data_IF_361819729643
#
_entry.id   IF_361819729643
#
_cell.length_a   1.000
_cell.length_b   1.000
_cell.length_c   1.000
_cell.angle_alpha   90.00
_cell.angle_beta   90.00
_cell.angle_gamma   90.00
#
_symmetry.space_group_name_H-M   'P 1'
#
loop_
_entity.id
_entity.type
_entity.pdbx_description
1 polymer ?
#
# COMPACT_ATOMS: atom_id res chain seq x y z
N UNK A 1 59.17 -48.74 43.49
CA UNK A 1 58.24 -47.29 43.46
C UNK A 1 57.59 -47.37 42.29
N UNK A 2 56.33 -47.47 42.36
CA UNK A 2 55.96 -47.10 40.95
C UNK A 2 54.44 -46.40 40.75
N UNK A 3 54.35 -45.60 39.83
CA UNK A 3 53.66 -44.44 39.31
C UNK A 3 52.08 -44.69 39.47
N UNK A 4 50.72 -44.31 40.37
CA UNK A 4 49.36 -44.15 39.95
C UNK A 4 49.34 -43.38 39.59
N UNK A 5 48.37 -42.64 38.41
CA UNK A 5 48.16 -41.22 37.86
C UNK A 5 47.19 -41.08 38.92
N UNK A 6 46.84 -39.40 39.10
CA UNK A 6 45.23 -39.04 39.37
C UNK A 6 44.58 -38.32 38.07
N UNK A 7 43.11 -38.78 37.96
CA UNK A 7 42.12 -38.00 37.04
C UNK A 7 41.65 -37.43 37.51
N UNK A 8 40.92 -36.55 37.36
CA UNK A 8 39.78 -35.36 38.20
C UNK A 8 38.78 -35.75 37.86
N UNK A 9 37.83 -35.64 38.81
CA UNK A 9 36.44 -35.17 38.73
C UNK A 9 36.21 -34.48 40.03
N UNK A 10 35.24 -33.58 39.24
CA UNK A 10 34.71 -32.71 41.11
C UNK A 10 33.47 -33.38 41.63
N UNK A 11 34.00 -33.24 43.10
CA UNK A 11 32.70 -33.23 44.38
C UNK A 11 32.36 -34.80 44.56
N UNK A 12 33.47 -35.36 44.42
CA UNK A 12 32.78 -36.91 45.81
C UNK A 12 34.10 -37.06 46.49
N UNK A 13 34.46 -36.90 47.86
CA UNK A 13 35.48 -37.44 48.93
C UNK A 13 34.53 -38.64 49.59
N UNK A 14 35.03 -39.49 48.76
CA UNK A 14 34.55 -41.73 49.35
C UNK A 14 35.08 -41.60 50.54
N UNK A 15 35.45 -41.69 51.58
CA UNK A 15 36.25 -42.38 53.14
C UNK A 15 35.46 -43.65 52.87
N UNK A 16 35.84 -44.76 52.49
CA UNK A 16 35.60 -46.29 53.24
C UNK A 16 36.01 -46.37 54.52
N UNK A 17 35.42 -47.01 55.09
CA UNK A 17 36.41 -47.93 56.45
C UNK A 17 35.58 -49.27 56.16
N UNK A 18 36.58 -50.07 56.64
CA UNK A 18 36.40 -51.84 57.11
C UNK A 18 35.15 -51.67 57.39
N UNK A 19 34.20 -52.58 56.72
CA UNK A 19 33.01 -52.70 57.44
C UNK A 19 31.85 -52.79 56.98
N UNK A 20 31.45 -52.89 55.55
CA UNK A 20 30.56 -52.29 54.78
C UNK A 20 29.10 -52.61 55.26
N UNK A 21 28.83 -51.96 55.44
CA UNK A 21 26.93 -51.60 55.69
C UNK A 21 26.82 -49.84 55.25
N UNK A 22 25.92 -49.50 54.88
CA UNK A 22 24.95 -48.72 54.66
C UNK A 22 23.70 -47.94 55.26
N UNK A 23 23.91 -47.30 56.06
CA UNK A 23 23.41 -46.50 56.44
C UNK A 23 22.54 -45.32 55.78
N UNK A 24 20.95 -45.08 55.58
CA UNK A 24 20.46 -44.01 55.06
C UNK A 24 20.00 -42.79 55.88
N UNK A 25 20.51 -41.73 55.46
CA UNK A 25 20.47 -40.56 56.59
C UNK A 25 19.47 -40.19 55.34
N UNK A 26 18.19 -39.70 56.00
CA UNK A 26 17.10 -39.08 55.42
C UNK A 26 17.48 -37.87 55.50
N UNK A 27 17.59 -36.92 54.14
CA UNK A 27 17.58 -35.54 53.76
C UNK A 27 16.70 -34.82 53.85
N UNK A 28 16.14 -34.23 54.98
CA UNK A 28 15.02 -33.12 54.83
C UNK A 28 15.07 -32.20 53.84
N UNK A 29 13.57 -32.16 53.06
CA UNK A 29 12.87 -31.05 52.43
C UNK A 29 13.51 -30.09 53.01
N UNK A 30 13.94 -29.04 52.55
CA UNK A 30 14.24 -27.67 52.63
C UNK A 30 14.28 -26.88 50.93
N UNK A 31 13.67 -26.37 51.02
CA UNK A 31 13.28 -25.23 49.42
C UNK A 31 14.05 -24.83 48.85
N UNK A 32 14.59 -25.04 47.78
CA UNK A 32 15.38 -24.07 47.00
C UNK A 32 15.21 -22.97 46.57
N UNK A 33 14.93 -22.10 47.11
CA UNK A 33 14.69 -20.52 47.62
C UNK A 33 16.07 -19.97 47.55
N UNK A 34 17.17 -20.07 46.23
CA UNK A 34 17.85 -19.33 46.25
C UNK A 34 17.44 -17.84 45.26
N UNK A 35 16.85 -17.44 45.77
CA UNK A 35 16.54 -15.55 45.74
C UNK A 35 17.82 -15.05 45.13
N UNK A 36 18.49 -15.18 43.73
CA UNK A 36 19.10 -14.29 43.27
C UNK A 36 19.50 -13.72 43.41
N UNK A 37 20.67 -12.75 43.98
CA UNK A 37 21.27 -11.56 44.57
C UNK A 37 20.84 -11.00 43.57
N UNK A 38 19.61 -9.56 44.08
CA UNK A 38 19.32 -8.93 43.43
C UNK A 38 20.36 -8.00 43.76
N UNK A 39 21.27 -7.65 41.77
CA UNK A 39 21.69 -6.73 42.29
C UNK A 39 21.43 -4.87 41.78
N UNK A 40 22.00 -4.46 43.12
CA UNK A 40 21.40 -3.26 43.84
C UNK A 40 21.44 -2.31 42.50
N UNK A 41 20.22 -1.98 41.74
CA UNK A 41 19.93 -1.19 40.71
C UNK A 41 20.80 0.27 41.51
N UNK A 42 21.34 0.89 41.11
CA UNK A 42 22.02 2.56 41.37
C UNK A 42 20.69 3.27 41.69
N UNK A 43 20.82 3.94 42.33
CA UNK A 43 19.81 5.04 42.86
C UNK A 43 19.43 5.66 41.26
N UNK A 44 18.43 6.15 40.68
CA UNK A 44 17.99 6.23 39.67
C UNK A 44 18.31 8.22 39.83
N UNK A 45 19.66 8.47 38.74
CA UNK A 45 19.74 9.91 38.94
C UNK A 45 18.41 10.42 38.26
N UNK A 46 18.05 11.12 39.55
CA UNK A 46 16.68 11.68 39.02
C UNK A 46 16.75 13.26 38.66
N UNK A 47 17.34 13.94 37.35
CA UNK A 47 16.95 14.96 37.24
C UNK A 47 17.33 14.88 36.18
N UNK A 48 17.20 16.11 35.38
CA UNK A 48 17.28 16.63 33.95
C UNK A 48 18.39 16.61 33.98
N UNK A 49 19.18 16.33 32.56
CA UNK A 49 20.41 16.23 31.52
C UNK A 49 21.10 17.72 31.77
N UNK A 50 22.06 18.04 31.78
CA UNK A 50 22.70 19.24 31.43
C UNK A 50 22.39 19.87 29.93
N UNK A 51 21.58 19.11 29.43
CA UNK A 51 20.99 19.47 27.81
C UNK A 51 18.99 19.89 28.24
N UNK A 52 18.98 19.76 29.39
CA UNK A 52 17.33 20.11 30.05
C UNK A 52 16.06 19.25 29.33
N UNK A 53 16.88 18.27 29.43
CA UNK A 53 15.78 16.96 28.99
C UNK A 53 15.97 15.98 30.30
N UNK A 54 14.75 16.51 30.85
CA UNK A 54 14.38 15.24 32.08
C UNK A 54 14.19 13.92 32.29
N UNK A 55 14.69 13.18 30.92
CA UNK A 55 15.31 11.98 31.33
C UNK A 55 16.75 11.51 29.81
N UNK A 56 17.59 11.13 30.71
CA UNK A 56 19.00 11.18 30.11
C UNK A 56 18.90 10.18 28.54
N UNK A 57 17.97 8.91 28.50
CA UNK A 57 17.94 7.85 27.69
C UNK A 57 17.08 8.49 26.58
N UNK A 58 16.01 9.85 26.63
CA UNK A 58 15.39 10.82 25.77
C UNK A 58 16.81 11.72 25.46
N UNK A 59 17.93 12.48 25.79
CA UNK A 59 18.55 13.14 25.34
C UNK A 59 19.60 12.79 24.28
N UNK A 60 18.95 13.35 23.13
CA UNK A 60 20.01 13.43 21.74
C UNK A 60 21.39 13.31 21.91
N UNK A 61 21.94 13.93 22.96
CA UNK A 61 23.24 13.92 22.88
C UNK A 61 23.99 13.00 24.24
N UNK A 62 23.94 13.42 25.07
CA UNK A 62 23.93 12.26 26.43
C UNK A 62 23.21 10.79 25.49
N UNK A 63 22.68 10.29 24.60
CA UNK A 63 22.50 9.20 24.98
C UNK A 63 22.56 8.45 23.31
N UNK A 64 23.17 9.52 22.14
CA UNK A 64 23.26 9.22 20.75
C UNK A 64 25.15 8.09 21.18
N UNK A 65 25.48 7.70 20.11
CA UNK A 65 26.91 7.00 19.87
C UNK A 65 27.18 8.01 19.21
N UNK A 66 28.62 7.76 18.79
CA UNK A 66 29.40 8.43 17.46
C UNK A 66 28.66 8.45 16.30
N UNK A 67 28.51 7.11 15.80
CA UNK A 67 27.74 6.89 14.73
C UNK A 67 26.37 8.31 14.41
N UNK A 68 25.78 8.59 15.51
CA UNK A 68 24.16 9.31 15.32
C UNK A 68 22.99 8.43 15.63
N UNK A 69 22.85 7.43 16.00
CA UNK A 69 21.90 6.38 16.48
C UNK A 69 22.08 6.65 17.79
N UNK A 70 20.99 6.23 18.57
CA UNK A 70 20.95 5.83 20.36
C UNK A 70 22.01 4.68 20.46
N UNK A 71 22.39 4.98 21.52
CA UNK A 71 23.69 3.71 21.70
C UNK A 71 22.76 2.39 21.98
N UNK A 72 21.67 2.55 22.39
CA UNK A 72 21.01 1.08 22.60
C UNK A 72 21.00 0.38 21.09
N UNK A 73 19.97 1.35 19.97
CA UNK A 73 19.81 0.75 19.29
C UNK A 73 21.17 1.25 17.74
N UNK A 74 22.27 1.35 18.39
CA UNK A 74 23.42 1.32 17.56
C UNK A 74 24.21 -0.15 16.85
N UNK A 75 24.21 -0.58 15.89
CA UNK A 75 24.84 -1.45 15.47
C UNK A 75 26.06 -2.08 15.51
N UNK A 76 26.87 -0.95 15.17
CA UNK A 76 28.53 -0.99 15.53
C UNK A 76 29.16 -0.43 17.06
N UNK A 77 27.74 -0.35 18.19
CA UNK A 77 28.26 -0.29 19.03
C UNK A 77 27.94 -1.17 19.83
N UNK A 78 27.30 -2.42 19.24
CA UNK A 78 26.44 -3.77 20.17
C UNK A 78 25.24 -3.50 21.29
N UNK A 79 24.26 -2.58 20.71
CA UNK A 79 23.06 -1.75 21.03
C UNK A 79 22.48 -3.13 21.57
N UNK A 80 21.80 -2.63 23.12
CA UNK A 80 21.11 -3.82 23.52
C UNK A 80 20.16 -4.33 22.93
N UNK A 81 19.41 -3.10 22.18
CA UNK A 81 18.41 -3.73 21.06
C UNK A 81 18.81 -4.45 19.96
N UNK A 82 19.48 -4.17 19.24
CA UNK A 82 19.64 -4.96 17.67
C UNK A 82 20.77 -5.92 18.02
N UNK A 83 20.76 -6.91 17.15
CA UNK A 83 21.16 -8.69 17.23
C UNK A 83 22.42 -8.59 15.97
N UNK A 84 23.21 -9.42 16.18
CA UNK A 84 24.27 -9.45 15.16
C UNK A 84 23.55 -9.46 13.64
N UNK A 85 22.46 -9.82 14.08
CA UNK A 85 21.95 -9.76 12.20
C UNK A 85 21.38 -8.08 11.81
N UNK A 86 21.96 -7.39 12.58
CA UNK A 86 21.57 -6.18 12.54
C UNK A 86 19.52 -5.60 12.71
N UNK A 87 18.98 -6.63 12.82
CA UNK A 87 17.67 -6.39 13.38
C UNK A 87 17.55 -6.00 14.87
N UNK A 88 16.42 -5.68 15.16
CA UNK A 88 15.70 -5.48 16.57
C UNK A 88 16.15 -6.95 16.96
N UNK A 89 16.43 -7.11 18.23
CA UNK A 89 16.82 -8.34 19.08
C UNK A 89 15.13 -9.12 19.18
N UNK A 90 14.12 -8.04 19.80
CA UNK A 90 12.78 -8.70 19.78
C UNK A 90 12.02 -9.29 18.83
N UNK A 91 12.42 -9.07 17.34
CA UNK A 91 11.75 -9.87 16.28
C UNK A 91 12.81 -9.96 15.44
N UNK A 92 13.83 -10.40 15.50
CA UNK A 92 15.04 -10.83 15.02
C UNK A 92 14.02 -12.70 15.09
N UNK A 93 14.17 -13.05 14.04
CA UNK A 93 13.85 -14.81 13.88
C UNK A 93 15.30 -15.50 13.93
N UNK A 94 16.41 -15.00 13.49
CA UNK A 94 17.51 -15.70 13.95
C UNK A 94 17.54 -15.67 15.12
N UNK A 95 17.50 -15.03 16.18
CA UNK A 95 17.53 -15.07 17.48
C UNK A 95 16.90 -15.56 18.03
N UNK A 96 15.76 -15.94 17.69
CA UNK A 96 14.24 -16.37 18.57
C UNK A 96 13.71 -14.93 19.23
N UNK A 97 13.91 -14.02 18.74
CA UNK A 97 13.19 -13.18 19.19
C UNK A 97 12.08 -13.32 19.74
N UNK A 98 11.83 -12.44 21.03
CA UNK A 98 10.44 -12.83 22.37
C UNK A 98 9.21 -12.28 21.26
N UNK A 99 9.12 -11.63 20.67
CA UNK A 99 7.70 -11.25 19.24
C UNK A 99 7.79 -12.06 18.49
N UNK A 100 8.30 -13.08 17.87
CA UNK A 100 8.41 -13.95 16.83
C UNK A 100 7.63 -15.10 17.37
N UNK A 101 6.94 -15.70 16.70
CA UNK A 101 6.27 -17.48 17.11
C UNK A 101 7.56 -18.21 16.12
N UNK A 102 6.75 -19.61 16.65
CA UNK A 102 7.64 -20.41 15.63
C UNK A 102 7.47 -20.52 14.31
N UNK A 103 6.11 -20.01 13.97
CA UNK A 103 5.93 -19.73 12.41
C UNK A 103 6.34 -18.71 11.38
N UNK A 104 7.57 -17.91 12.47
CA UNK A 104 8.38 -16.83 11.94
C UNK A 104 7.84 -15.50 11.62
N UNK A 105 6.65 -15.18 12.16
CA UNK A 105 5.62 -14.19 12.21
C UNK A 105 5.83 -13.51 13.18
N UNK A 106 5.54 -11.95 13.50
CA UNK A 106 5.08 -11.55 14.54
C UNK A 106 4.04 -12.02 15.56
N UNK A 107 4.53 -12.72 16.83
CA UNK A 107 3.14 -13.34 17.59
C UNK A 107 2.16 -12.92 17.72
N UNK A 108 1.96 -11.23 17.96
CA UNK A 108 0.55 -10.57 17.82
C UNK A 108 -0.40 -10.83 17.36
N UNK A 109 0.63 -10.88 15.31
CA UNK A 109 -0.21 -10.95 14.33
C UNK A 109 0.00 -12.85 13.42
N UNK A 110 -0.24 -13.11 14.42
CA UNK A 110 0.02 -14.47 13.82
C UNK A 110 -1.34 -15.23 13.70
N UNK A 111 -1.94 -15.43 12.76
CA UNK A 111 -3.32 -16.41 12.61
C UNK A 111 -3.13 -17.51 13.53
N UNK A 112 -1.86 -18.28 13.45
CA UNK A 112 -2.11 -19.82 14.19
C UNK A 112 -1.60 -20.06 15.31
N UNK A 113 -0.88 -18.80 15.71
CA UNK A 113 -0.66 -18.70 17.24
C UNK A 113 -1.73 -17.59 17.63
N UNK A 114 -3.34 -17.28 17.17
CA UNK A 114 -4.34 -16.91 17.71
C UNK A 114 -3.78 -15.10 18.26
N UNK A 115 -2.50 -15.00 17.96
CA UNK A 115 -2.24 -13.50 17.84
C UNK A 115 -3.65 -12.19 18.20
N UNK A 116 -3.32 -11.42 19.22
CA UNK A 116 -4.16 -10.60 19.65
C UNK A 116 -4.94 -9.59 18.68
N UNK A 117 -4.05 -9.42 17.73
CA UNK A 117 -4.42 -8.53 16.40
C UNK A 117 -5.17 -9.13 15.32
N UNK A 118 -4.85 -10.50 14.97
CA UNK A 118 -5.40 -10.68 14.40
C UNK A 118 -7.27 -11.86 14.94
N UNK A 119 -8.05 -11.55 13.73
CA UNK A 119 -9.31 -12.20 14.23
C UNK A 119 -9.34 -13.62 13.53
N UNK A 120 -10.37 -14.89 14.16
CA UNK A 120 -10.73 -16.19 13.53
C UNK A 120 -10.79 -15.49 12.24
N UNK A 121 -11.62 -14.61 11.69
CA UNK A 121 -11.32 -14.38 10.13
C UNK A 121 -10.06 -14.13 9.22
N UNK A 122 -8.90 -13.97 10.09
CA UNK A 122 -7.66 -13.81 9.40
C UNK A 122 -7.51 -11.98 9.08
N UNK A 123 -8.48 -11.37 9.62
CA UNK A 123 -8.58 -10.46 9.54
C UNK A 123 -7.98 -9.26 10.34
N UNK A 124 -7.63 -7.94 10.13
CA UNK A 124 -7.10 -7.26 11.45
C UNK A 124 -8.29 -7.11 12.86
N UNK A 125 -8.20 -7.49 14.03
CA UNK A 125 -9.18 -7.50 14.77
C UNK A 125 -10.18 -6.51 14.79
N UNK A 126 -9.51 -5.29 15.10
CA UNK A 126 -9.83 -3.58 15.05
C UNK A 126 -10.56 -3.41 13.91
N UNK A 127 -10.50 -4.00 12.80
CA UNK A 127 -11.28 -3.84 11.27
C UNK A 127 -12.26 -4.19 10.95
N UNK A 128 -12.03 -5.77 11.99
CA UNK A 128 -13.27 -7.19 11.10
C UNK A 128 -14.84 -6.33 11.45
N UNK A 129 -15.49 -6.40 10.79
CA UNK A 129 -16.70 -6.00 10.73
C UNK A 129 -17.47 -7.35 11.72
N UNK A 130 -17.33 -8.81 11.07
CA UNK A 130 -18.03 -9.73 11.54
C UNK A 130 -17.27 -9.91 12.88
N UNK A 131 -16.69 -9.22 13.69
CA UNK A 131 -16.12 -9.40 15.17
C UNK A 131 -16.50 -8.16 15.55
N UNK A 132 -17.07 -7.02 15.43
CA UNK A 132 -17.98 -5.77 15.58
C UNK A 132 -16.33 -5.22 15.86
N UNK A 133 -15.31 -5.07 15.36
CA UNK A 133 -13.72 -4.27 15.28
C UNK A 133 -13.91 -2.69 15.67
N UNK A 134 -13.39 -2.15 16.40
CA UNK A 134 -13.27 -0.91 17.13
C UNK A 134 -13.72 0.41 16.22
N UNK A 135 -13.00 -0.11 14.60
CA UNK A 135 -12.81 0.73 13.64
C UNK A 135 -13.91 0.82 13.29
N UNK A 136 -14.77 -0.02 13.00
CA UNK A 136 -16.12 -0.55 12.19
C UNK A 136 -17.14 0.12 12.90
N UNK A 137 -18.17 1.07 12.20
CA UNK A 137 -19.21 1.48 13.08
C UNK A 137 -20.45 0.30 12.65
N UNK A 138 -21.47 0.30 13.37
CA UNK A 138 -22.76 -0.51 12.96
C UNK A 138 -23.09 -0.93 11.73
N UNK A 139 -23.25 1.03 11.11
CA UNK A 139 -23.17 0.78 9.89
C UNK A 139 -22.55 0.21 8.61
N UNK A 140 -21.40 -0.39 9.14
CA UNK A 140 -20.52 -1.46 8.61
C UNK A 140 -19.23 -0.21 8.12
N UNK A 141 -19.01 0.82 8.29
CA UNK A 141 -18.16 1.97 7.69
C UNK A 141 -17.37 2.23 9.03
N UNK A 142 -16.22 2.56 8.40
CA UNK A 142 -15.37 3.39 9.77
C UNK A 142 -15.59 3.74 9.71
N UNK A 143 -15.65 3.91 11.43
CA UNK A 143 -16.28 4.98 12.62
C UNK A 143 -15.79 6.25 11.91
N UNK A 144 -14.73 6.36 12.05
CA UNK A 144 -13.97 7.96 11.55
C UNK A 144 -14.80 8.50 10.59
N UNK A 145 -14.96 7.54 9.60
CA UNK A 145 -15.46 8.24 8.43
C UNK A 145 -17.12 7.96 8.15
N UNK A 146 -17.92 7.39 8.98
CA UNK A 146 -19.11 7.27 9.19
C UNK A 146 -19.99 8.72 9.73
N UNK A 147 -20.55 9.17 8.99
CA UNK A 147 -21.93 10.32 8.82
C UNK A 147 -22.41 10.12 9.52
N UNK A 148 -23.24 9.21 9.84
CA UNK A 148 -24.49 8.84 11.15
C UNK A 148 -23.87 8.54 12.63
N UNK A 149 -22.88 8.23 12.61
CA UNK A 149 -21.96 7.95 13.88
C UNK A 149 -21.40 9.38 13.85
N UNK A 150 -20.89 10.81 13.69
CA UNK A 150 -20.96 11.74 14.44
C UNK A 150 -19.14 11.60 13.72
N UNK A 151 -18.56 10.54 12.95
CA UNK A 151 -17.27 10.12 12.36
C UNK A 151 -16.18 11.49 12.63
N UNK A 152 -14.99 11.52 13.57
CA UNK A 152 -14.30 12.06 13.62
C UNK A 152 -13.46 13.37 12.47
N UNK A 153 -13.59 12.01 11.07
CA UNK A 153 -13.12 13.06 9.97
C UNK A 153 -14.42 13.61 9.28
N UNK A 154 -15.79 13.55 9.34
CA UNK A 154 -16.94 14.28 8.53
C UNK A 154 -17.08 15.40 9.65
N UNK A 155 -17.13 16.68 8.68
CA UNK A 155 -17.37 17.90 9.10
C UNK A 155 -19.00 18.17 8.90
N UNK A 156 -19.69 19.29 10.24
CA UNK A 156 -21.13 19.56 10.17
C UNK A 156 -21.70 19.51 8.37
N UNK A 157 -20.93 19.55 7.55
CA UNK A 157 -20.98 19.66 5.95
C UNK A 157 -21.33 18.29 5.29
N UNK A 158 -20.85 17.53 6.15
CA UNK A 158 -21.38 16.04 5.63
C UNK A 158 -19.55 15.53 4.71
N UNK A 159 -18.85 16.29 4.49
CA UNK A 159 -17.82 16.02 3.68
C UNK A 159 -16.36 15.80 4.82
N UNK A 160 -15.51 15.55 4.18
CA UNK A 160 -14.13 15.22 4.61
C UNK A 160 -13.81 16.23 5.25
N UNK A 161 -13.25 16.48 6.02
CA UNK A 161 -13.02 17.50 7.43
C UNK A 161 -11.52 18.63 6.91
N UNK A 162 -10.81 17.35 6.45
CA UNK A 162 -9.83 17.63 5.47
C UNK A 162 -9.93 18.31 3.91
N UNK A 163 -10.94 18.16 3.44
CA UNK A 163 -11.72 18.34 2.12
C UNK A 163 -12.49 19.50 2.20
N UNK A 164 -13.21 19.67 2.91
CA UNK A 164 -14.06 21.15 3.52
C UNK A 164 -13.81 22.18 3.55
N UNK A 165 -13.97 23.06 1.64
CA UNK A 165 -13.45 24.32 1.82
C UNK A 165 -14.36 24.95 3.32
N UNK A 166 -15.79 24.97 4.00
CA UNK A 166 -16.39 25.98 4.55
C UNK A 166 -15.63 25.42 5.74
N UNK A 167 -14.67 24.25 6.49
CA UNK A 167 -14.49 24.31 7.37
C UNK A 167 -12.83 24.51 7.80
N UNK A 168 -12.31 25.24 6.63
CA UNK A 168 -11.03 25.39 6.52
C UNK A 168 -9.60 24.48 6.34
N UNK A 169 -10.53 22.96 5.83
CA UNK A 169 -10.12 21.55 5.77
C UNK A 169 -8.09 21.98 5.11
N UNK A 170 -7.62 21.34 6.13
CA UNK A 170 -5.75 21.14 5.61
C UNK A 170 -5.60 21.19 4.13
N UNK A 171 -6.64 20.23 3.47
CA UNK A 171 -6.68 19.57 1.76
C UNK A 171 -7.05 20.67 1.59
N UNK A 172 -7.37 21.56 1.46
CA UNK A 172 -7.74 22.84 0.38
C UNK A 172 -6.96 24.38 0.48
N UNK A 173 -6.85 24.90 -0.25
CA UNK A 173 -6.29 26.05 -0.09
C UNK A 173 -7.58 27.13 -0.52
N UNK A 174 -7.46 28.42 -0.07
CA UNK A 174 -8.69 29.49 0.27
C UNK A 174 -8.96 29.76 -1.64
N UNK A 175 -8.08 29.24 -2.46
CA UNK A 175 -8.82 28.88 -3.89
C UNK A 175 -9.84 27.89 -4.26
N UNK A 176 -10.08 27.42 -2.68
CA UNK A 176 -10.95 26.10 -3.33
C UNK A 176 -10.59 24.99 -3.43
N UNK A 177 -9.16 25.03 -4.49
CA UNK A 177 -8.72 23.74 -4.89
C UNK A 177 -7.81 22.93 -3.85
N UNK A 178 -7.15 21.52 -4.30
CA UNK A 178 -6.51 20.80 -3.72
C UNK A 178 -5.62 21.40 -3.42
N UNK A 179 -4.87 21.33 -1.99
CA UNK A 179 -3.44 22.29 -2.08
C UNK A 179 -2.72 22.17 -2.39
N UNK A 180 -2.69 20.44 -2.09
CA UNK A 180 -0.76 20.09 -2.97
C UNK A 180 -0.72 20.53 -4.70
N UNK A 181 -1.95 20.59 -4.83
CA UNK A 181 -2.31 20.72 -6.56
C UNK A 181 -2.71 22.33 -7.09
N UNK A 182 -2.40 23.01 -5.82
CA UNK A 182 -2.28 24.45 -6.23
C UNK A 182 -1.86 25.76 -6.75
N UNK A 183 -1.53 25.82 -7.68
CA UNK A 183 -0.29 26.29 -8.29
C UNK A 183 -0.02 27.90 -7.28
N UNK A 184 -0.92 28.48 -7.51
CA UNK A 184 -0.96 29.82 -6.53
C UNK A 184 -0.33 29.62 -5.02
N UNK A 185 -0.69 28.66 -4.64
CA UNK A 185 -0.43 28.17 -2.97
C UNK A 185 1.13 27.45 -3.19
N UNK A 186 1.64 27.56 -4.27
CA UNK A 186 3.00 26.83 -4.37
C UNK A 186 2.74 24.76 -4.12
N UNK A 187 1.96 24.33 -4.38
CA UNK A 187 1.32 23.39 -4.10
C UNK A 187 2.50 21.70 -4.27
N UNK A 188 2.71 21.38 -3.70
CA UNK A 188 3.79 20.38 -3.53
C UNK A 188 3.21 19.41 -4.71
N UNK A 189 2.28 18.99 -5.94
CA UNK A 189 2.20 17.95 -6.56
C UNK A 189 2.45 19.70 -7.96
N UNK A 190 2.21 20.47 -8.30
CA UNK A 190 2.62 21.46 -9.17
C UNK A 190 4.33 22.18 -9.06
N UNK A 191 4.60 22.14 -10.16
CA UNK A 191 6.06 23.06 -10.31
C UNK A 191 5.65 24.38 -10.82
N UNK A 192 6.58 24.96 -10.91
CA UNK A 192 6.92 26.65 -11.20
C UNK A 192 6.63 26.68 -12.36
N UNK A 193 6.60 25.49 -13.45
CA UNK A 193 6.34 25.76 -14.48
C UNK A 193 4.88 25.29 -14.79
N UNK A 194 3.97 24.69 -13.94
CA UNK A 194 3.15 24.46 -14.05
C UNK A 194 2.35 23.26 -14.39
N UNK A 195 3.35 22.45 -14.66
CA UNK A 195 2.87 21.02 -14.93
C UNK A 195 3.00 20.42 -13.81
N UNK A 196 2.62 18.85 -13.56
CA UNK A 196 2.84 18.05 -12.68
C UNK A 196 4.18 17.51 -12.19
N UNK A 197 4.56 17.96 -11.22
CA UNK A 197 6.16 17.49 -10.52
C UNK A 197 6.82 16.46 -11.21
N UNK A 198 6.24 15.71 -10.89
CA UNK A 198 6.36 14.20 -11.35
C UNK A 198 6.60 13.92 -12.65
N UNK A 199 5.76 14.52 -13.66
CA UNK A 199 5.55 14.79 -15.07
C UNK A 199 6.51 16.13 -15.81
N UNK A 200 7.16 16.82 -15.17
CA UNK A 200 8.32 18.02 -15.80
C UNK A 200 9.53 17.42 -16.23
N UNK A 201 9.78 17.64 -17.13
CA UNK A 201 10.95 17.16 -17.68
C UNK A 201 11.72 18.33 -17.07
N UNK A 202 11.65 19.66 -17.09
CA UNK A 202 12.51 20.82 -16.96
C UNK A 202 12.80 20.76 -15.31
N UNK A 203 11.51 19.62 -14.42
CA UNK A 203 12.19 19.88 -13.08
C UNK A 203 13.09 18.49 -12.23
N UNK A 204 12.90 17.65 -13.44
CA UNK A 204 13.83 16.44 -13.19
C UNK A 204 12.69 15.52 -12.65
N UNK A 205 11.15 15.03 -13.10
CA UNK A 205 9.87 14.80 -13.03
C UNK A 205 10.39 13.12 -12.87
N UNK A 206 10.02 12.42 -11.16
CA UNK A 206 9.94 11.03 -10.83
C UNK A 206 9.40 10.00 -12.39
N UNK A 207 8.54 10.97 -12.86
CA UNK A 207 7.88 9.93 -14.30
C UNK A 207 8.35 10.44 -15.77
N UNK A 208 9.26 11.24 -15.45
CA UNK A 208 10.30 11.05 -16.93
C UNK A 208 11.48 11.08 -17.57
N UNK A 209 12.08 10.52 -18.12
CA UNK A 209 13.54 9.89 -18.34
C UNK A 209 14.06 10.60 -19.00
N UNK A 210 15.76 10.59 -19.06
CA UNK A 210 16.39 11.22 -19.44
C UNK A 210 16.01 11.73 -20.99
N UNK A 211 15.29 10.46 -21.68
CA UNK A 211 14.84 10.55 -23.49
C UNK A 211 13.45 11.89 -23.20
N UNK A 212 13.29 12.49 -22.29
CA UNK A 212 11.69 12.94 -22.25
C UNK A 212 10.41 12.17 -22.02
N UNK A 213 10.00 11.10 -22.19
CA UNK A 213 9.78 10.06 -22.45
C UNK A 213 9.28 9.54 -20.98
N UNK A 214 8.06 9.42 -20.80
CA UNK A 214 7.36 8.52 -19.32
C UNK A 214 7.61 7.58 -18.99
N UNK A 215 8.65 7.31 -17.89
CA UNK A 215 9.69 6.02 -17.29
C UNK A 215 8.95 5.00 -17.94
N UNK A 216 7.63 4.98 -17.50
CA UNK A 216 7.21 3.48 -17.78
C UNK A 216 6.80 3.10 -19.01
N UNK A 217 6.94 3.87 -19.97
CA UNK A 217 6.71 3.62 -21.43
C UNK A 217 8.43 3.68 -22.29
N UNK A 218 9.29 4.39 -21.49
CA UNK A 218 10.79 4.25 -22.28
C UNK A 218 11.19 2.97 -22.22
N UNK A 219 11.30 2.44 -23.47
CA UNK A 219 11.84 1.03 -24.16
C UNK A 219 13.48 1.46 -23.48
N UNK A 220 14.21 2.25 -24.11
CA UNK A 220 15.42 2.49 -23.77
C UNK A 220 15.39 2.41 -22.23
N UNK A 221 14.64 2.96 -21.15
CA UNK A 221 14.96 2.90 -19.98
C UNK A 221 14.65 1.33 -19.22
N UNK A 222 13.86 0.69 -19.92
CA UNK A 222 13.14 -0.54 -19.40
C UNK A 222 12.27 -0.22 -18.94
N UNK A 223 11.31 0.73 -19.26
CA UNK A 223 9.62 0.92 -19.00
C UNK A 223 8.99 -0.24 -18.45
N UNK A 224 8.48 -0.48 -17.61
CA UNK A 224 7.90 -2.28 -17.28
C UNK A 224 6.45 -2.04 -18.70
N UNK A 225 6.20 -0.81 -18.79
CA UNK A 225 4.90 -0.81 -19.76
C UNK A 225 5.15 -1.59 -21.30
N UNK A 226 6.35 -1.25 -21.81
CA UNK A 226 7.25 -1.88 -23.48
C UNK A 226 7.52 -2.75 -22.77
N UNK A 227 7.26 -4.35 -23.86
CA UNK A 227 8.44 -5.48 -24.03
C UNK A 227 9.37 -4.67 -24.59
N UNK A 228 10.40 -5.68 -25.09
CA UNK A 228 11.80 -5.73 -25.74
C UNK A 228 11.20 -5.46 -27.05
N UNK A 229 10.14 -6.19 -27.78
CA UNK A 229 9.55 -6.23 -29.16
C UNK A 229 9.16 -4.81 -29.24
N UNK A 230 8.89 -3.90 -28.37
CA UNK A 230 8.47 -2.26 -28.66
C UNK A 230 6.89 -2.17 -28.81
N UNK A 231 6.32 -3.75 -28.12
CA UNK A 231 4.52 -3.10 -28.00
C UNK A 231 4.64 -2.78 -26.25
N UNK A 232 3.41 -2.72 -26.36
CA UNK A 232 3.06 -2.80 -25.21
C UNK A 232 3.08 -4.25 -24.21
N UNK A 233 3.53 -4.43 -23.28
CA UNK A 233 3.48 -5.16 -22.31
C UNK A 233 2.87 -6.57 -22.48
N UNK A 234 1.89 -5.87 -21.77
CA UNK A 234 0.05 -6.09 -21.51
C UNK A 234 -0.16 -7.07 -22.91
N UNK A 235 -0.02 -6.27 -23.92
CA UNK A 235 -0.76 -6.87 -25.41
C UNK A 235 0.05 -7.26 -26.38
N UNK A 236 1.74 -7.63 -25.85
CA UNK A 236 2.56 -8.53 -26.64
C UNK A 236 2.39 -10.01 -26.46
N UNK A 237 2.17 -10.68 -27.81
CA UNK A 237 1.93 -12.27 -27.71
C UNK A 237 3.09 -12.64 -27.12
N UNK A 238 3.95 -12.56 -27.73
CA UNK A 238 5.65 -12.64 -27.74
C UNK A 238 6.10 -13.13 -26.39
N UNK A 239 5.27 -11.95 -25.71
CA UNK A 239 5.94 -11.45 -24.30
C UNK A 239 4.58 -12.24 -23.59
N UNK A 240 3.50 -13.22 -23.89
CA UNK A 240 2.71 -13.73 -22.69
C UNK A 240 1.78 -12.56 -22.09
N UNK A 241 1.63 -11.45 -22.77
CA UNK A 241 0.87 -10.37 -22.41
C UNK A 241 -0.73 -10.61 -21.61
N UNK A 242 -0.69 -10.46 -20.32
CA UNK A 242 -2.14 -10.83 -19.81
C UNK A 242 -3.19 -10.62 -20.47
N UNK A 243 -2.82 -9.31 -21.82
CA UNK A 243 -4.30 -8.91 -22.28
C UNK A 243 -4.63 -9.74 -23.68
N UNK A 244 -4.03 -10.89 -24.04
CA UNK A 244 -3.90 -11.50 -25.18
C UNK A 244 -4.28 -12.71 -24.90
N UNK A 245 -5.44 -13.77 -25.58
CA UNK A 245 -5.34 -14.75 -25.12
C UNK A 245 -4.51 -16.05 -25.62
N UNK A 246 -5.09 -17.27 -25.42
CA UNK A 246 -4.34 -18.19 -26.53
C UNK A 246 -4.45 -18.12 -28.10
N UNK A 247 -5.75 -17.19 -28.29
CA UNK A 247 -6.40 -17.49 -29.79
C UNK A 247 -5.67 -15.90 -30.05
N UNK A 248 -4.57 -15.91 -29.31
CA UNK A 248 -3.67 -14.17 -30.33
C UNK A 248 -4.68 -12.99 -30.40
N UNK A 249 -5.89 -12.99 -29.91
CA UNK A 249 -7.24 -11.67 -29.59
C UNK A 249 -6.90 -10.99 -28.32
N UNK A 250 -7.35 -9.99 -28.55
CA UNK A 250 -7.57 -9.31 -27.19
C UNK A 250 -8.54 -10.13 -26.00
N UNK A 251 -7.94 -10.61 -24.88
CA UNK A 251 -8.98 -11.58 -24.45
C UNK A 251 -9.98 -11.06 -23.91
N UNK A 252 -10.36 -9.78 -23.83
CA UNK A 252 -11.58 -9.04 -23.55
C UNK A 252 -12.37 -8.69 -24.61
N UNK A 253 -11.96 -8.99 -26.06
CA UNK A 253 -12.68 -9.10 -27.38
C UNK A 253 -12.59 -10.26 -27.69
N UNK A 254 -12.27 -11.23 -27.23
CA UNK A 254 -12.47 -12.91 -28.06
C UNK A 254 -13.66 -13.55 -27.39
N UNK A 255 -14.30 -13.76 -28.33
CA UNK A 255 -15.50 -14.61 -28.25
C UNK A 255 -15.35 -16.27 -27.72
N UNK A 256 -14.23 -16.55 -27.87
CA UNK A 256 -13.70 -18.27 -27.81
C UNK A 256 -13.83 -17.55 -26.06
N UNK A 257 -13.03 -17.30 -25.36
CA UNK A 257 -12.41 -17.04 -24.25
C UNK A 257 -13.51 -16.11 -23.33
N UNK A 258 -14.84 -16.07 -23.91
CA UNK A 258 -16.21 -15.43 -23.12
C UNK A 258 -15.61 -13.47 -22.84
N UNK A 259 -14.83 -13.15 -23.52
CA UNK A 259 -14.03 -11.75 -23.64
C UNK A 259 -15.46 -10.93 -23.24
N UNK A 260 -15.11 -10.41 -22.10
CA UNK A 260 -15.97 -9.29 -21.62
C UNK A 260 -16.91 -8.01 -22.47
N UNK A 261 -16.28 -7.39 -23.71
CA UNK A 261 -16.77 -6.76 -24.43
C UNK A 261 -17.06 -7.70 -25.80
N UNK A 262 -17.34 -9.09 -25.94
CA UNK A 262 -18.43 -9.79 -27.21
C UNK A 262 -19.83 -9.91 -26.19
N UNK A 263 -20.59 -9.72 -26.44
CA UNK A 263 -21.73 -11.35 -26.07
C UNK A 263 -21.44 -12.47 -27.21
N UNK A 264 -22.73 -13.56 -26.94
CA UNK A 264 -22.67 -14.72 -27.55
C UNK A 264 -23.11 -14.62 -29.06
N UNK A 265 -23.90 -13.51 -29.42
CA UNK A 265 -23.80 -12.98 -30.64
C UNK A 265 -23.10 -12.90 -31.68
N UNK A 266 -21.44 -12.45 -31.00
CA UNK A 266 -20.49 -12.45 -31.27
C UNK A 266 -20.19 -10.72 -31.95
N UNK A 267 -21.50 -10.04 -31.32
CA UNK A 267 -20.89 -8.09 -31.64
C UNK A 267 -20.59 -8.11 -30.19
N UNK A 268 -20.34 -6.54 -30.38
CA UNK A 268 -19.59 -5.92 -29.15
C UNK A 268 -20.64 -5.83 -28.49
N UNK A 269 -20.74 -6.30 -26.55
CA UNK A 269 -21.85 -6.09 -25.41
C UNK A 269 -22.49 -4.99 -25.76
N UNK A 270 -21.96 -4.04 -25.58
CA UNK A 270 -22.20 -2.36 -25.32
C UNK A 270 -23.11 -2.18 -26.50
N UNK A 271 -22.94 -2.90 -27.83
CA UNK A 271 -23.65 -2.31 -28.91
C UNK A 271 -24.99 -3.42 -29.47
N UNK A 272 -25.08 -4.83 -29.22
CA UNK A 272 -25.82 -5.71 -29.15
C UNK A 272 -27.35 -5.51 -28.63
N UNK A 273 -28.19 -5.41 -29.60
CA UNK A 273 -29.47 -5.09 -29.32
C UNK A 273 -30.17 -6.35 -28.16
N UNK A 274 -29.96 -7.89 -29.11
CA UNK A 274 -30.48 -8.59 -28.03
C UNK A 274 -29.80 -8.88 -26.71
N UNK A 275 -28.48 -8.12 -26.16
CA UNK A 275 -27.82 -8.44 -24.96
C UNK A 275 -28.34 -7.26 -24.21
N UNK A 276 -29.00 -6.05 -24.55
CA UNK A 276 -29.71 -5.10 -24.34
C UNK A 276 -28.36 -4.00 -24.05
N UNK A 277 -27.46 -3.63 -24.61
CA UNK A 277 -26.35 -3.34 -24.90
C UNK A 277 -26.52 -1.75 -24.19
N UNK A 278 -25.39 -1.22 -23.65
CA UNK A 278 -25.58 -0.36 -23.20
C UNK A 278 -25.86 1.38 -23.85
N UNK A 279 -25.11 1.11 -25.10
CA UNK A 279 -25.18 1.73 -26.41
C UNK A 279 -26.55 1.82 -27.30
N UNK A 280 -27.53 0.76 -26.73
CA UNK A 280 -28.73 1.12 -27.77
C UNK A 280 -29.80 1.69 -26.81
N UNK A 281 -30.87 2.24 -26.85
CA UNK A 281 -32.11 2.44 -26.45
C UNK A 281 -32.90 1.89 -26.14
N UNK A 282 -34.04 1.76 -25.41
CA UNK A 282 -35.39 1.28 -25.82
C UNK A 282 -35.76 1.10 -27.36
N UNK A 283 -35.62 2.36 -28.11
CA UNK A 283 -36.09 2.30 -29.57
C UNK A 283 -35.14 1.32 -30.60
N UNK A 284 -34.39 0.64 -29.98
CA UNK A 284 -33.34 -0.10 -30.21
C UNK A 284 -32.40 -0.01 -31.57
N UNK A 285 -32.15 1.94 -31.29
CA UNK A 285 -31.20 2.19 -31.89
C UNK A 285 -30.03 2.82 -31.48
N UNK A 286 -28.87 3.15 -31.76
CA UNK A 286 -28.20 3.69 -31.12
C UNK A 286 -28.40 4.46 -30.15
N UNK A 287 -28.04 4.90 -28.62
CA UNK A 287 -28.58 5.79 -27.78
C UNK A 287 -28.03 7.46 -28.72
N UNK A 288 -26.64 7.26 -29.26
CA UNK A 288 -26.10 8.87 -29.74
C UNK A 288 -26.65 9.37 -30.96
N UNK A 289 -27.33 8.08 -31.38
CA UNK A 289 -27.97 8.75 -33.13
C UNK A 289 -29.32 8.67 -32.88
N UNK A 290 -30.49 8.19 -32.32
CA UNK A 290 -31.50 8.14 -31.18
C UNK A 290 -32.28 9.67 -31.75
N UNK A 291 -32.88 9.88 -31.91
CA UNK A 291 -33.51 11.38 -32.06
C UNK A 291 -34.25 11.49 -30.77
N UNK A 292 -35.53 10.49 -31.02
CA UNK A 292 -36.20 10.43 -29.20
C UNK A 292 -35.68 10.54 -27.98
N UNK A 293 -34.39 9.79 -28.25
CA UNK A 293 -33.18 9.89 -27.04
C UNK A 293 -32.41 11.08 -26.46
N UNK A 294 -32.57 12.24 -27.48
CA UNK A 294 -31.54 13.15 -27.57
C UNK A 294 -30.41 12.94 -27.77
N UNK A 295 -29.90 12.34 -28.85
CA UNK A 295 -28.80 11.30 -29.35
C UNK A 295 -27.72 12.85 -29.53
N UNK A 296 -26.75 12.34 -29.01
CA UNK A 296 -25.48 13.74 -29.09
C UNK A 296 -25.17 14.12 -30.95
N UNK A 297 -25.17 12.67 -31.82
CA UNK A 297 -25.21 12.81 -32.90
C UNK A 297 -26.50 13.18 -33.96
N UNK A 298 -27.33 13.41 -33.07
CA UNK A 298 -28.44 14.09 -34.16
C UNK A 298 -28.50 15.86 -33.66
N UNK A 299 -28.87 16.56 -34.16
CA UNK A 299 -29.65 18.32 -34.03
C UNK A 299 -30.94 17.96 -33.78
N UNK A 300 -31.28 19.24 -33.66
CA UNK A 300 -32.77 19.68 -33.51
C UNK A 300 -33.61 19.59 -34.37
N UNK A 301 -33.11 19.92 -35.65
CA UNK A 301 -33.63 19.78 -37.01
C UNK A 301 -33.71 18.31 -37.41
N UNK A 302 -33.10 16.98 -36.70
CA UNK A 302 -32.88 15.77 -37.21
C UNK A 302 -32.20 15.52 -38.23
N UNK A 303 -31.26 16.11 -38.34
CA UNK A 303 -30.08 15.85 -38.81
C UNK A 303 -28.87 14.87 -38.35
N UNK A 304 -28.16 14.55 -38.75
CA UNK A 304 -26.69 14.68 -37.93
C UNK A 304 -25.98 15.70 -38.03
N UNK A 305 -25.58 16.55 -36.61
CA UNK A 305 -24.90 17.21 -36.20
C UNK A 305 -23.98 17.72 -36.86
N UNK A 306 -22.88 16.62 -37.52
CA UNK A 306 -21.83 16.78 -38.34
C UNK A 306 -21.93 17.75 -39.66
N UNK A 307 -23.65 17.49 -40.39
CA UNK A 307 -23.88 17.34 -41.76
C UNK A 307 -24.83 18.34 -41.70
N UNK A 308 -25.43 18.73 -40.37
CA UNK A 308 -26.27 19.74 -40.48
C UNK A 308 -25.97 21.32 -40.85
N UNK A 309 -26.36 21.53 -42.15
CA UNK A 309 -26.19 23.12 -42.62
C UNK A 309 -26.31 24.17 -41.28
N UNK A 310 -27.94 24.48 -41.05
CA UNK A 310 -28.21 25.32 -40.57
C UNK A 310 -27.67 25.25 -38.12
N UNK A 311 -26.98 24.35 -38.44
CA UNK A 311 -26.20 24.01 -36.89
C UNK A 311 -24.24 24.15 -37.31
N UNK A 312 -24.22 24.59 -38.42
CA UNK A 312 -22.79 24.72 -39.06
C UNK A 312 -21.99 23.47 -38.98
N UNK A 313 -22.43 22.62 -39.05
CA UNK A 313 -21.87 20.70 -38.70
C UNK A 313 -20.69 20.83 -39.36
N UNK A 314 -19.22 20.09 -38.21
CA UNK A 314 -18.06 20.61 -38.93
C UNK A 314 -17.97 19.47 -40.78
N UNK A 315 -18.81 18.85 -41.22
CA UNK A 315 -18.59 17.96 -42.52
C UNK A 315 -19.32 19.46 -43.70
N UNK A 316 -19.46 20.34 -42.92
CA UNK A 316 -19.71 21.50 -44.14
C UNK A 316 -18.73 23.01 -44.26
N UNK A 317 -18.63 22.94 -45.55
CA UNK A 317 -17.63 23.89 -45.41
C UNK A 317 -18.46 25.52 -45.68
N UNK A 318 -17.55 26.58 -45.53
CA UNK A 318 -18.09 27.82 -46.00
C UNK A 318 -18.95 28.11 -46.95
N UNK A 319 -19.02 27.55 -48.07
CA UNK A 319 -20.03 27.72 -49.49
C UNK A 319 -21.80 26.92 -48.71
N UNK A 320 -21.48 26.10 -47.42
CA UNK A 320 -22.78 25.34 -47.49
C UNK A 320 -23.33 24.42 -47.91
N UNK A 321 -21.97 23.72 -48.12
CA UNK A 321 -21.71 22.39 -48.88
C UNK A 321 -20.90 21.47 -48.11
N UNK A 322 -21.27 20.08 -48.34
CA UNK A 322 -20.31 18.90 -47.77
C UNK A 322 -18.94 19.42 -48.23
N UNK A 323 -18.09 18.89 -47.16
CA UNK A 323 -16.02 19.68 -47.39
C UNK A 323 -15.64 18.47 -48.53
N UNK A 324 -16.26 17.47 -48.52
CA UNK A 324 -15.86 16.31 -49.54
C UNK A 324 -16.57 16.58 -51.00
N UNK A 325 -17.39 17.18 -51.05
CA UNK A 325 -18.01 17.29 -52.29
C UNK A 325 -17.84 18.71 -53.09
N UNK A 326 -17.16 19.52 -52.39
CA UNK A 326 -17.32 21.29 -52.48
C UNK A 326 -16.13 21.08 -53.42
N UNK A 327 -16.30 21.65 -54.88
CA UNK A 327 -15.23 21.53 -55.59
C UNK A 327 -14.39 22.72 -55.47
N UNK A 328 -14.84 24.14 -55.22
CA UNK A 328 -14.35 25.38 -54.27
C UNK A 328 -13.31 25.15 -53.20
N UNK A 329 -13.78 23.87 -52.80
CA UNK A 329 -12.76 23.36 -51.22
C UNK A 329 -11.73 22.29 -51.32
N UNK A 330 -11.78 21.53 -52.59
CA UNK A 330 -10.90 20.65 -53.42
C UNK A 330 -9.98 20.96 -54.36
N UNK A 331 -9.82 22.55 -54.57
CA UNK A 331 -8.77 23.23 -54.95
C UNK A 331 -7.83 24.03 -54.19
#
# INVERSE_FOLDING_TARGET
>A
MAFRTSFWWPDVRVSLDEDGEVEGTERGREELTKKGTKRKRAPPTKGPCEHGVKYRSQCKVCSACPHGKWRYTCKECDGASICEHGRMRSTCKECGGSQICEHGRIRSQCKECGGASICEHGRQRSSCKECGGASICEHGRERRRCKECGGSEICEHSRRRTECKECGGSGICEHGRVRSQCRECGGSAICEHGRVRSRCKECGGSAICEHGRVRSRCKECGGGAICEHGRVRSRCKECGGGAICEHGRIRSECKECGGGSICEHGRRRSRCKECGGSQICEHGRRRNQCKECGGSQICEHGRRRTRCKECGGSEICEHSRQRYQCKDCLS
#
